data_IF_124126037973
#
_entry.id   IF_124126037973
#
_cell.length_a   1.000
_cell.length_b   1.000
_cell.length_c   1.000
_cell.angle_alpha   90.00
_cell.angle_beta   90.00
_cell.angle_gamma   90.00
#
_symmetry.space_group_name_H-M   'P 1'
#
loop_
_entity.id
_entity.type
_entity.pdbx_description
1 polymer ?
#
# COMPACT_ATOMS: atom_id res chain seq x y z
N UNK A 1 -7.89 -17.62 40.23
CA UNK A 1 -7.26 -16.17 40.41
C UNK A 1 -7.41 -15.55 38.71
N UNK A 2 -8.54 -15.48 37.61
CA UNK A 2 -8.83 -15.45 36.75
C UNK A 2 -10.59 -14.82 36.76
N UNK A 3 -11.43 -15.19 37.97
CA UNK A 3 -12.14 -14.67 38.26
C UNK A 3 -12.56 -13.53 39.05
N UNK A 4 -11.55 -12.16 38.87
CA UNK A 4 -11.60 -10.91 39.16
C UNK A 4 -12.27 -10.05 38.46
N UNK A 5 -13.15 -9.50 38.83
CA UNK A 5 -13.90 -8.35 37.78
C UNK A 5 -13.16 -7.03 37.66
N UNK A 6 -12.26 -7.63 38.20
CA UNK A 6 -11.19 -5.67 37.95
C UNK A 6 -9.95 -5.76 38.15
N UNK A 7 -9.13 -5.93 37.63
CA UNK A 7 -7.75 -6.06 37.19
C UNK A 7 -6.99 -4.32 37.55
N UNK A 8 -6.49 -4.23 38.68
CA UNK A 8 -6.11 -2.60 38.92
C UNK A 8 -4.90 -2.47 37.80
N UNK A 9 -4.46 -1.76 36.79
CA UNK A 9 -3.67 -1.24 36.23
C UNK A 9 -2.17 -2.59 36.59
N UNK A 10 -1.52 -1.63 37.76
CA UNK A 10 -0.66 -2.11 38.69
C UNK A 10 -0.37 -3.64 38.69
N UNK A 11 -1.75 -4.18 39.00
CA UNK A 11 -1.62 -6.02 38.57
C UNK A 11 -1.83 -6.37 36.86
N UNK A 12 -2.28 -5.67 36.50
CA UNK A 12 -2.18 -6.08 35.17
C UNK A 12 -1.04 -5.98 34.58
N UNK A 13 -0.18 -4.89 34.42
CA UNK A 13 1.67 -5.06 34.17
C UNK A 13 1.93 -5.66 34.68
N UNK A 14 1.82 -6.15 35.90
CA UNK A 14 2.78 -7.35 36.91
C UNK A 14 2.90 -8.58 36.32
N UNK A 15 1.08 -8.71 36.08
CA UNK A 15 0.71 -10.19 35.47
C UNK A 15 1.56 -10.70 34.16
N UNK A 16 1.45 -9.55 32.95
CA UNK A 16 1.77 -8.99 32.01
C UNK A 16 3.10 -9.01 31.60
N UNK A 17 3.85 -8.94 32.63
CA UNK A 17 5.69 -9.18 32.94
C UNK A 17 5.52 -10.40 32.96
N UNK A 18 5.29 -11.04 34.36
CA UNK A 18 5.27 -12.39 34.40
C UNK A 18 4.54 -13.51 32.90
N UNK A 19 3.80 -13.02 32.18
CA UNK A 19 3.44 -13.98 31.42
C UNK A 19 4.77 -13.70 30.44
N UNK A 20 4.64 -12.57 29.87
CA UNK A 20 6.04 -12.61 28.93
C UNK A 20 7.16 -12.80 29.02
N UNK A 21 8.00 -13.09 30.25
CA UNK A 21 8.99 -13.44 31.10
C UNK A 21 8.32 -15.30 31.11
N UNK A 22 7.60 -16.09 31.40
CA UNK A 22 7.33 -17.14 31.33
C UNK A 22 7.46 -17.53 29.76
N UNK A 23 6.39 -16.31 28.78
CA UNK A 23 6.69 -17.23 27.33
C UNK A 23 7.89 -17.16 27.65
N UNK A 24 8.87 -15.94 27.01
CA UNK A 24 10.41 -15.77 26.29
C UNK A 24 11.07 -17.06 27.18
N UNK A 25 10.82 -17.84 27.80
CA UNK A 25 11.59 -18.81 28.20
C UNK A 25 11.19 -19.87 28.00
N UNK A 26 10.21 -19.98 26.81
CA UNK A 26 9.64 -21.66 26.50
C UNK A 26 10.25 -21.45 25.16
N UNK A 27 10.86 -23.16 24.84
CA UNK A 27 11.23 -23.18 23.71
C UNK A 27 9.95 -23.26 22.38
N UNK A 28 9.24 -22.96 22.74
CA UNK A 28 7.92 -22.94 21.87
C UNK A 28 7.93 -21.42 21.45
N UNK A 29 8.35 -20.40 22.07
CA UNK A 29 7.91 -19.35 22.06
C UNK A 29 9.48 -19.12 21.38
N UNK A 30 10.22 -19.43 21.39
CA UNK A 30 11.86 -19.41 20.61
C UNK A 30 11.54 -19.79 19.64
N UNK A 31 10.42 -21.27 19.01
CA UNK A 31 10.16 -21.76 17.89
C UNK A 31 9.21 -21.13 16.84
N UNK A 32 8.00 -19.90 17.86
CA UNK A 32 7.55 -19.57 17.62
C UNK A 32 8.11 -18.10 16.83
N UNK A 33 9.02 -17.17 17.46
CA UNK A 33 9.50 -16.51 17.34
C UNK A 33 10.44 -16.49 15.70
N UNK A 34 11.11 -17.61 16.01
CA UNK A 34 11.57 -18.01 14.35
C UNK A 34 11.33 -18.25 13.26
N UNK A 35 9.92 -18.86 13.60
CA UNK A 35 8.84 -19.13 12.58
C UNK A 35 8.30 -17.57 11.99
N UNK A 36 8.23 -16.92 12.95
CA UNK A 36 7.76 -15.41 12.86
C UNK A 36 8.68 -14.53 12.28
N UNK A 37 10.18 -14.79 12.39
CA UNK A 37 11.21 -14.24 11.95
C UNK A 37 11.28 -14.61 10.13
N UNK A 38 11.15 -15.97 9.79
CA UNK A 38 10.81 -16.67 8.35
C UNK A 38 9.77 -16.06 7.49
N UNK A 39 8.46 -16.20 8.55
CA UNK A 39 7.27 -15.23 7.93
C UNK A 39 7.73 -13.96 7.19
N UNK A 40 8.32 -13.45 8.35
CA UNK A 40 8.45 -11.47 7.99
C UNK A 40 9.46 -12.05 6.83
N UNK A 41 10.93 -12.58 7.01
CA UNK A 41 11.64 -12.39 5.77
C UNK A 41 11.36 -12.67 4.46
N UNK A 42 10.09 -13.72 4.36
CA UNK A 42 9.56 -13.66 3.30
C UNK A 42 8.78 -13.21 2.85
N UNK A 43 7.88 -12.24 3.17
CA UNK A 43 6.85 -11.25 2.94
C UNK A 43 8.00 -9.72 2.41
N UNK A 44 9.45 -9.62 3.15
CA UNK A 44 9.95 -8.32 2.86
C UNK A 44 10.40 -8.51 0.93
N UNK A 45 10.54 -7.31 0.97
CA UNK A 45 10.95 -7.00 -0.85
C UNK A 45 11.88 -7.57 -0.73
N UNK A 46 12.81 -8.38 -2.08
CA UNK A 46 14.01 -9.14 -1.95
C UNK A 46 15.08 -8.15 -2.09
N UNK A 47 14.84 -7.02 -2.94
CA UNK A 47 16.18 -5.94 -2.64
C UNK A 47 16.34 -5.87 -0.92
N UNK A 48 15.19 -5.43 0.20
CA UNK A 48 15.78 -5.29 1.41
C UNK A 48 16.26 -6.63 1.85
N UNK A 49 15.62 -7.72 1.41
CA UNK A 49 16.40 -8.87 2.03
C UNK A 49 17.66 -8.96 1.67
N UNK A 50 18.17 -8.91 0.39
CA UNK A 50 19.14 -8.88 -0.02
C UNK A 50 20.50 -7.84 0.50
N UNK A 51 20.08 -6.94 1.00
CA UNK A 51 20.53 -5.61 2.17
C UNK A 51 21.32 -6.46 3.33
N UNK A 52 20.01 -7.19 3.74
CA UNK A 52 19.86 -7.22 5.48
C UNK A 52 20.87 -8.46 5.60
N UNK A 53 21.05 -9.70 4.20
CA UNK A 53 22.08 -10.52 4.10
C UNK A 53 23.57 -10.42 4.06
N UNK A 54 23.83 -9.01 4.12
CA UNK A 54 25.39 -8.41 3.61
C UNK A 54 25.77 -7.84 4.63
N UNK A 55 24.54 -7.75 5.80
CA UNK A 55 25.10 -6.60 7.31
C UNK A 55 25.77 -7.13 7.71
N UNK A 56 27.12 -6.82 8.68
CA UNK A 56 27.97 -7.19 9.77
C UNK A 56 27.35 -5.86 10.53
N UNK A 57 27.64 -6.04 12.00
CA UNK A 57 27.96 -8.02 12.46
C UNK A 57 26.16 -8.68 12.40
N UNK A 58 26.20 -9.60 12.08
CA UNK A 58 24.85 -10.39 12.40
C UNK A 58 24.04 -10.37 13.05
N UNK A 59 24.19 -9.82 14.28
CA UNK A 59 23.08 -9.37 15.70
C UNK A 59 22.38 -8.08 14.85
N UNK A 60 22.93 -7.22 13.69
CA UNK A 60 22.72 -5.86 13.33
C UNK A 60 21.85 -6.28 12.10
N UNK A 61 21.96 -7.43 11.39
CA UNK A 61 21.67 -8.01 10.63
C UNK A 61 20.07 -8.66 11.21
N UNK A 62 19.76 -9.51 12.03
CA UNK A 62 18.23 -9.46 12.34
C UNK A 62 17.34 -7.93 12.70
N UNK A 63 18.31 -7.45 13.58
CA UNK A 63 17.54 -5.98 13.84
C UNK A 63 16.85 -5.42 13.12
N UNK A 64 18.02 -4.74 11.73
CA UNK A 64 17.63 -4.80 10.73
C UNK A 64 16.64 -5.26 10.15
N UNK A 65 16.67 -6.30 9.34
CA UNK A 65 15.28 -7.16 8.83
C UNK A 65 14.17 -6.74 9.88
N UNK A 66 14.19 -6.79 11.40
CA UNK A 66 12.87 -6.68 12.01
C UNK A 66 12.86 -5.26 12.06
N UNK A 67 13.65 -3.99 11.69
CA UNK A 67 12.84 -2.75 11.42
C UNK A 67 12.76 -2.12 9.53
N UNK A 68 13.12 -3.14 8.95
CA UNK A 68 12.45 -3.16 7.34
C UNK A 68 11.04 -3.34 7.38
N UNK A 69 10.73 -4.63 8.22
CA UNK A 69 9.46 -5.51 8.10
C UNK A 69 8.64 -4.47 8.76
N UNK A 70 8.89 -3.86 9.93
CA UNK A 70 8.22 -3.20 10.90
C UNK A 70 7.92 -1.81 10.07
N UNK A 71 8.45 -1.33 9.44
CA UNK A 71 8.56 -0.18 8.29
C UNK A 71 7.70 -0.46 7.32
N UNK A 72 7.66 -1.44 6.83
CA UNK A 72 7.08 -2.29 5.96
C UNK A 72 5.58 -2.46 5.55
N UNK A 73 5.18 -2.91 7.48
CA UNK A 73 3.91 -3.20 7.56
C UNK A 73 3.24 -1.93 8.32
N UNK A 74 3.82 -0.97 8.62
CA UNK A 74 3.49 0.42 8.72
C UNK A 74 2.65 1.11 7.46
N UNK A 75 3.60 1.21 6.05
CA UNK A 75 3.32 1.33 5.09
C UNK A 75 2.37 0.78 4.40
N UNK A 76 1.98 -0.68 4.96
CA UNK A 76 0.41 -1.20 4.92
C UNK A 76 -0.33 -1.26 4.93
N UNK A 77 -0.39 -0.46 7.18
CA UNK A 77 -2.02 0.03 7.12
C UNK A 77 -1.97 1.47 6.81
N UNK A 78 -0.99 2.43 6.41
CA UNK A 78 -1.33 3.61 5.86
C UNK A 78 -1.81 3.55 4.40
N UNK A 79 -1.66 1.84 3.23
CA UNK A 79 -2.11 1.31 2.42
C UNK A 79 -3.62 1.60 2.60
N UNK A 80 -4.66 1.12 3.97
CA UNK A 80 -5.46 0.59 4.13
C UNK A 80 -6.44 1.59 4.28
N UNK A 81 -5.86 2.68 5.32
CA UNK A 81 -6.14 3.85 5.66
C UNK A 81 -6.17 4.96 4.25
N UNK A 82 -5.15 4.45 3.22
CA UNK A 82 -5.48 5.30 1.47
C UNK A 82 -6.86 4.91 0.72
N UNK A 83 -6.97 3.64 1.16
CA UNK A 83 -8.04 3.11 0.61
C UNK A 83 -9.35 3.72 0.75
N UNK A 84 -9.75 3.95 1.97
CA UNK A 84 -10.46 4.24 2.86
C UNK A 84 -11.14 5.77 2.16
N UNK A 85 -9.76 6.67 1.82
CA UNK A 85 -9.66 8.08 1.55
C UNK A 85 -10.46 8.14 0.33
N UNK A 86 -10.07 6.80 -0.86
CA UNK A 86 -10.43 7.20 -2.20
C UNK A 86 -11.84 6.80 -2.18
N UNK A 87 -12.15 5.97 -1.54
CA UNK A 87 -13.62 5.18 -1.34
C UNK A 87 -15.17 6.41 -1.01
N UNK A 88 -14.41 7.21 -0.61
CA UNK A 88 -15.87 8.11 0.11
C UNK A 88 -16.24 7.53 1.75
N UNK A 89 -15.66 6.45 2.34
CA UNK A 89 -16.06 5.76 3.66
C UNK A 89 -16.18 6.87 4.49
N UNK A 90 -16.54 6.79 5.67
CA UNK A 90 -16.56 7.00 6.63
C UNK A 90 -15.31 7.04 7.76
N UNK A 91 -14.69 8.15 7.33
CA UNK A 91 -13.68 8.52 7.75
C UNK A 91 -13.21 8.34 9.56
N UNK A 92 -13.75 8.91 10.19
CA UNK A 92 -13.48 8.12 11.66
C UNK A 92 -13.10 6.62 12.13
N UNK A 93 -13.51 5.72 11.31
CA UNK A 93 -13.34 4.28 11.65
C UNK A 93 -11.40 3.85 11.04
N UNK A 94 -10.95 5.41 10.68
CA UNK A 94 -9.27 4.67 10.58
C UNK A 94 -8.60 5.37 11.86
N UNK A 95 -9.29 5.38 12.87
CA UNK A 95 -8.43 6.50 14.45
C UNK A 95 -7.95 4.74 14.63
N UNK A 96 -8.56 3.61 14.68
CA UNK A 96 -8.04 2.36 15.37
C UNK A 96 -6.92 2.21 14.88
N UNK A 97 -6.76 2.36 13.66
CA UNK A 97 -5.61 1.91 12.40
C UNK A 97 -4.78 2.45 12.78
N UNK A 98 -4.84 3.80 12.82
CA UNK A 98 -4.02 4.99 13.62
C UNK A 98 -3.23 4.61 15.06
N UNK A 99 -3.89 4.60 15.80
CA UNK A 99 -3.81 3.80 16.98
C UNK A 99 -2.88 2.86 16.90
N UNK A 100 -2.83 1.46 16.11
CA UNK A 100 -1.99 0.46 15.88
C UNK A 100 -0.68 0.93 15.10
N UNK A 101 -0.96 2.05 14.20
CA UNK A 101 0.37 2.75 13.52
C UNK A 101 1.12 3.46 14.69
N UNK A 102 0.43 3.99 15.94
CA UNK A 102 1.11 4.17 17.26
C UNK A 102 2.17 3.57 17.93
N UNK A 103 1.53 2.56 17.99
CA UNK A 103 2.07 1.32 19.36
C UNK A 103 3.16 0.70 18.44
N UNK A 104 2.53 0.14 17.02
CA UNK A 104 3.76 -0.34 16.27
C UNK A 104 5.45 0.40 16.33
N UNK A 105 4.56 1.37 15.84
CA UNK A 105 5.72 2.67 15.80
C UNK A 105 6.70 2.96 16.83
N UNK A 106 5.82 3.15 17.97
CA UNK A 106 7.07 2.62 19.76
C UNK A 106 7.47 1.62 19.75
N UNK A 107 6.75 0.31 19.61
CA UNK A 107 7.42 -0.80 19.59
C UNK A 107 9.08 -0.53 18.59
N UNK A 108 8.77 -0.44 17.15
CA UNK A 108 10.01 -0.18 16.11
C UNK A 108 10.90 0.91 16.84
N UNK A 109 10.67 1.98 17.35
CA UNK A 109 11.72 3.35 18.15
C UNK A 109 12.20 2.54 19.78
N UNK A 110 11.64 1.70 20.09
CA UNK A 110 12.25 1.15 21.11
C UNK A 110 13.09 -0.11 20.72
N UNK A 111 13.45 -0.76 19.50
CA UNK A 111 14.38 -1.25 18.69
C UNK A 111 15.12 -0.84 18.50
N UNK A 112 14.96 0.27 17.97
CA UNK A 112 16.08 1.00 17.45
C UNK A 112 16.98 0.98 18.55
N UNK A 113 16.39 2.04 19.63
CA UNK A 113 17.13 2.45 21.15
C UNK A 113 17.61 1.12 21.66
N UNK A 114 17.19 0.29 21.90
CA UNK A 114 17.52 -0.75 22.95
C UNK A 114 18.69 -1.84 22.21
N UNK A 115 18.59 -1.89 21.11
CA UNK A 115 19.02 -2.58 20.33
C UNK A 115 19.93 -2.24 19.14
N UNK A 116 19.40 -1.68 17.86
CA UNK A 116 20.05 -1.18 17.00
C UNK A 116 21.07 -0.20 17.34
N UNK A 117 21.01 0.71 18.09
CA UNK A 117 21.93 2.11 18.17
C UNK A 117 23.28 0.79 19.59
N UNK A 118 22.63 0.12 19.81
CA UNK A 118 23.66 -0.66 20.90
C UNK A 118 24.64 -1.21 20.42
N UNK A 119 24.10 -1.98 19.09
CA UNK A 119 24.89 -3.22 18.39
C UNK A 119 26.53 -2.41 18.83
N UNK A 120 27.60 -3.37 19.11
CA UNK A 120 28.99 -3.22 18.85
C UNK A 120 29.59 -3.14 16.88
N UNK A 121 30.27 -1.90 17.32
CA UNK A 121 31.16 -2.29 15.98
C UNK A 121 30.75 -1.37 14.88
N UNK A 122 29.59 -0.72 14.90
CA UNK A 122 28.58 -0.20 13.75
C UNK A 122 29.44 1.05 13.36
N UNK A 123 29.38 1.57 11.56
CA UNK A 123 29.97 2.59 11.45
C UNK A 123 29.85 3.70 12.13
N UNK A 124 30.05 4.40 11.56
CA UNK A 124 29.48 6.27 12.09
C UNK A 124 28.37 6.20 11.46
N UNK A 125 28.28 6.12 9.94
CA UNK A 125 27.50 6.23 9.04
C UNK A 125 26.21 5.47 8.91
N UNK A 126 26.02 4.29 10.28
CA UNK A 126 25.18 3.44 9.86
C UNK A 126 24.49 4.17 11.56
N UNK A 127 25.63 4.45 12.32
CA UNK A 127 24.56 5.10 13.64
C UNK A 127 24.27 6.40 13.29
N UNK A 128 24.50 6.95 12.80
CA UNK A 128 23.91 8.62 11.95
C UNK A 128 22.59 7.99 11.45
N UNK A 129 22.50 6.79 10.63
CA UNK A 129 21.25 7.09 10.19
C UNK A 129 20.26 6.29 10.64
N UNK A 130 20.33 4.83 11.35
CA UNK A 130 19.88 5.07 12.39
C UNK A 130 19.05 5.75 13.53
N UNK A 131 19.58 6.55 14.16
CA UNK A 131 19.28 7.53 14.96
C UNK A 131 18.95 8.99 14.13
N UNK A 132 18.92 9.11 13.27
CA UNK A 132 18.19 10.46 12.38
C UNK A 132 17.00 9.70 11.59
N UNK A 133 17.02 8.44 11.71
CA UNK A 133 15.53 7.73 11.09
C UNK A 133 14.87 7.56 12.20
N UNK A 134 15.42 6.70 13.34
CA UNK A 134 14.71 7.11 15.06
C UNK A 134 13.63 8.40 15.48
N UNK A 135 14.67 9.57 15.08
CA UNK A 135 14.62 11.12 15.28
C UNK A 135 13.20 11.28 14.38
N UNK A 136 13.75 11.22 13.21
CA UNK A 136 12.19 11.50 12.08
C UNK A 136 11.19 11.39 12.24
N UNK A 137 11.28 9.85 12.97
CA UNK A 137 9.86 9.28 13.25
C UNK A 137 8.82 9.11 14.25
N UNK A 138 9.79 9.71 15.36
CA UNK A 138 9.50 9.79 16.50
C UNK A 138 8.58 11.73 16.17
N UNK A 139 9.52 12.44 15.54
CA UNK A 139 9.05 13.84 15.72
C UNK A 139 7.79 13.57 14.33
N UNK A 140 7.81 12.74 13.46
CA UNK A 140 6.28 13.21 12.51
C UNK A 140 5.46 12.09 13.18
N UNK A 141 5.84 11.33 13.96
CA UNK A 141 5.04 10.78 15.19
C UNK A 141 4.17 11.69 15.47
N UNK A 142 4.54 12.46 16.73
CA UNK A 142 4.33 13.57 17.53
C UNK A 142 3.43 14.48 16.04
N UNK A 143 3.89 15.08 15.60
CA UNK A 143 3.16 16.02 14.44
C UNK A 143 2.00 15.24 14.22
N UNK A 144 1.61 13.81 13.82
CA UNK A 144 0.70 13.25 13.19
C UNK A 144 -0.72 13.52 14.10
N UNK A 145 0.11 13.05 15.40
CA UNK A 145 -1.30 12.72 16.57
C UNK A 145 -1.24 14.21 17.16
N UNK A 146 -0.31 14.76 17.69
CA UNK A 146 -0.61 15.78 18.27
C UNK A 146 -1.09 17.06 17.36
N UNK A 147 -1.30 17.04 16.22
CA UNK A 147 -1.73 18.62 15.50
C UNK A 147 -2.74 18.16 14.21
N UNK A 148 -2.21 17.34 13.67
CA UNK A 148 -3.28 16.56 12.26
C UNK A 148 -4.44 15.94 12.66
N UNK A 149 -4.70 14.79 13.52
CA UNK A 149 -5.29 13.80 13.91
C UNK A 149 -6.12 15.12 15.15
N UNK A 150 -5.44 15.87 16.03
CA UNK A 150 -6.11 16.07 17.40
C UNK A 150 -8.29 16.70 16.58
N UNK A 151 -8.84 16.30 17.42
CA UNK A 151 -10.22 16.72 16.88
C UNK A 151 -10.70 15.79 16.24
N UNK A 152 -10.43 15.09 15.66
CA UNK A 152 -10.71 14.04 14.58
C UNK A 152 -11.83 13.73 15.23
N UNK A 153 -12.22 13.07 16.12
CA UNK A 153 -13.55 12.28 17.17
C UNK A 153 -14.46 13.28 16.90
N UNK A 154 -14.22 14.72 17.52
CA UNK A 154 -15.10 15.57 17.48
C UNK A 154 -15.86 16.35 15.99
N UNK A 155 -14.48 16.26 15.51
CA UNK A 155 -15.08 16.91 13.90
C UNK A 155 -16.32 16.49 13.46
N UNK A 156 -17.13 17.29 13.16
CA UNK A 156 -18.64 16.58 12.55
C UNK A 156 -18.77 17.21 10.70
N UNK A 157 -17.88 17.90 10.51
CA UNK A 157 -17.81 18.56 8.78
C UNK A 157 -17.21 17.40 8.21
N UNK A 158 -17.53 16.43 6.94
CA UNK A 158 -16.47 15.39 5.95
C UNK A 158 -15.38 15.83 5.38
N UNK A 159 -15.57 17.73 4.54
CA UNK A 159 -14.10 17.66 4.65
C UNK A 159 -13.26 17.91 5.58
N UNK A 160 -13.29 18.53 6.84
CA UNK A 160 -12.70 18.34 8.16
C UNK A 160 -12.07 17.10 8.64
N UNK A 161 -12.74 16.21 8.35
CA UNK A 161 -11.96 14.99 8.98
C UNK A 161 -11.21 14.23 7.46
N UNK A 162 -11.39 14.54 6.24
CA UNK A 162 -10.86 14.46 5.41
C UNK A 162 -9.88 14.61 4.94
N UNK A 163 -9.54 16.23 4.92
CA UNK A 163 -8.47 16.93 5.60
C UNK A 163 -7.45 16.56 6.38
N UNK A 164 -7.95 16.26 7.88
CA UNK A 164 -7.01 15.79 9.03
C UNK A 164 -6.59 14.09 8.63
N UNK A 165 -6.96 13.26 7.95
CA UNK A 165 -7.06 11.61 7.84
C UNK A 165 -5.98 11.87 6.68
N UNK A 166 -5.92 12.65 5.45
CA UNK A 166 -5.18 12.88 4.44
C UNK A 166 -3.86 13.67 4.87
N UNK A 167 -3.68 14.27 5.78
CA UNK A 167 -2.46 15.25 6.36
C UNK A 167 -1.90 14.27 7.05
N UNK A 168 -2.25 13.98 7.96
CA UNK A 168 -1.85 12.52 8.83
C UNK A 168 -1.03 11.29 8.11
N UNK A 169 -2.09 11.07 7.56
CA UNK A 169 -1.60 9.49 6.59
C UNK A 169 -0.38 10.14 5.72
N UNK A 170 -0.54 11.51 5.10
CA UNK A 170 0.60 11.90 4.24
C UNK A 170 1.82 12.23 4.51
N UNK A 171 1.86 12.61 5.73
CA UNK A 171 3.00 12.70 7.09
C UNK A 171 3.62 11.59 7.30
N UNK A 172 3.11 10.84 7.98
CA UNK A 172 3.19 9.18 8.26
C UNK A 172 4.21 8.04 6.69
N UNK A 173 3.57 8.22 5.98
CA UNK A 173 3.53 7.23 4.74
C UNK A 173 5.12 7.96 4.36
N UNK A 174 4.98 9.30 4.19
CA UNK A 174 6.68 9.80 3.27
C UNK A 174 7.19 10.04 4.37
N UNK A 175 7.31 10.45 6.04
CA UNK A 175 8.41 9.58 6.81
C UNK A 175 9.04 8.29 6.53
N UNK A 176 7.88 7.16 6.70
CA UNK A 176 8.35 5.63 6.41
C UNK A 176 8.78 5.57 5.56
N UNK A 177 8.39 6.22 4.30
CA UNK A 177 9.25 5.69 2.71
C UNK A 177 10.90 6.13 3.32
N UNK A 178 11.00 7.77 3.58
CA UNK A 178 12.34 8.11 3.38
C UNK A 178 12.96 7.57 4.22
N UNK A 179 12.61 6.85 5.60
CA UNK A 179 13.34 6.55 6.86
C UNK A 179 13.91 5.30 5.91
N UNK A 180 12.80 4.37 5.49
CA UNK A 180 13.47 2.99 4.86
C UNK A 180 14.06 3.02 3.76
N UNK A 181 14.05 4.11 2.91
CA UNK A 181 14.96 4.29 1.83
C UNK A 181 16.85 4.76 2.66
N UNK A 182 16.52 5.65 3.28
CA UNK A 182 17.85 6.20 4.09
C UNK A 182 18.68 5.18 4.54
N UNK A 183 17.70 4.17 5.27
CA UNK A 183 18.47 3.00 6.21
C UNK A 183 18.98 1.95 4.93
N UNK A 184 18.77 1.75 4.03
CA UNK A 184 18.80 0.93 2.71
C UNK A 184 20.15 1.70 2.55
N UNK A 185 20.35 2.60 1.58
CA UNK A 185 21.11 3.68 1.32
C UNK A 185 22.35 3.53 1.98
N UNK A 186 22.59 3.23 3.40
CA UNK A 186 23.19 3.43 4.00
C UNK A 186 24.46 2.13 3.43
N UNK A 187 23.68 0.53 3.40
CA UNK A 187 24.18 -0.51 2.79
C UNK A 187 24.10 -0.20 1.23
N UNK A 188 23.16 -0.04 0.49
CA UNK A 188 23.03 0.19 -0.75
C UNK A 188 23.09 1.61 -1.38
N UNK A 189 24.48 2.36 -1.78
CA UNK A 189 24.31 3.98 -1.83
C UNK A 189 23.17 3.86 -3.34
N UNK A 190 23.46 2.96 -4.39
CA UNK A 190 22.42 2.79 -5.49
C UNK A 190 21.37 2.74 -5.54
N UNK A 191 20.63 2.42 -4.24
CA UNK A 191 19.24 1.67 -3.96
C UNK A 191 18.29 3.00 -4.72
N UNK A 192 17.49 2.76 -5.42
CA UNK A 192 16.49 4.10 -5.64
C UNK A 192 15.44 3.10 -4.88
N UNK A 193 14.55 4.12 -4.17
CA UNK A 193 13.15 4.29 -3.53
C UNK A 193 12.43 3.33 -4.67
N UNK A 194 12.00 3.70 -5.69
CA UNK A 194 11.55 2.72 -7.14
C UNK A 194 11.66 1.38 -7.15
N UNK A 195 12.70 0.90 -6.41
CA UNK A 195 13.17 -0.80 -6.38
C UNK A 195 12.40 -1.51 -5.42
N UNK A 196 12.14 -0.73 -4.08
CA UNK A 196 11.46 -0.87 -3.08
C UNK A 196 9.82 -0.80 -3.24
N UNK A 197 9.86 0.14 -3.87
CA UNK A 197 8.61 0.55 -3.43
C UNK A 197 8.01 0.20 -4.95
N UNK A 198 8.19 -0.44 -5.88
CA UNK A 198 7.54 -1.18 -6.91
C UNK A 198 6.80 -1.93 -6.12
N UNK A 199 7.08 -2.61 -5.09
CA UNK A 199 6.03 -3.48 -4.84
C UNK A 199 4.78 -2.63 -3.80
N UNK A 200 4.77 -1.78 -3.72
CA UNK A 200 3.80 -0.69 -3.00
C UNK A 200 3.35 0.11 -4.10
N UNK A 201 2.97 0.03 -5.65
CA UNK A 201 3.05 1.00 -6.56
C UNK A 201 1.96 1.71 -5.94
N UNK A 202 2.35 3.13 -6.44
CA UNK A 202 1.29 4.47 -6.05
C UNK A 202 0.07 4.50 -6.92
N UNK A 203 -0.91 5.29 -6.41
CA UNK A 203 -1.78 5.22 -7.32
C UNK A 203 -2.02 6.04 -8.47
N UNK A 204 -0.58 7.06 -9.01
CA UNK A 204 -0.16 7.48 -9.83
C UNK A 204 0.18 6.19 -11.24
N UNK A 205 1.24 4.85 -10.51
CA UNK A 205 1.43 4.23 -11.25
C UNK A 205 -0.29 3.21 -11.87
N UNK A 206 -1.02 3.17 -11.08
CA UNK A 206 -2.24 2.81 -11.07
C UNK A 206 -3.01 3.28 -11.92
N UNK A 207 -3.06 4.89 -11.84
CA UNK A 207 -3.54 5.09 -12.83
C UNK A 207 -2.85 5.29 -14.41
N UNK A 208 -1.73 5.29 -14.27
CA UNK A 208 -0.88 4.96 -15.77
C UNK A 208 -1.46 4.47 -16.44
N UNK A 209 -1.39 3.07 -15.25
CA UNK A 209 -1.39 1.56 -15.91
C UNK A 209 -3.24 1.47 -16.69
N UNK A 210 -4.15 1.94 -15.55
CA UNK A 210 -5.17 2.28 -16.22
C UNK A 210 -5.35 2.95 -17.14
N UNK A 211 -5.32 3.66 -17.16
CA UNK A 211 -4.97 5.06 -18.33
C UNK A 211 -4.54 4.29 -19.51
N UNK A 212 -3.30 3.58 -19.85
CA UNK A 212 -2.50 2.85 -20.75
C UNK A 212 -3.57 1.96 -21.23
N UNK A 213 -4.04 1.00 -20.19
CA UNK A 213 -5.10 -0.35 -20.59
C UNK A 213 -6.21 0.31 -20.99
N UNK A 214 -7.15 1.01 -20.75
CA UNK A 214 -8.21 1.62 -20.90
C UNK A 214 -8.12 1.96 -22.71
N UNK A 215 -6.98 2.90 -22.84
CA UNK A 215 -6.87 3.12 -24.05
C UNK A 215 -6.64 2.26 -25.15
N UNK A 216 -5.89 1.18 -24.66
CA UNK A 216 -5.97 -0.07 -25.48
C UNK A 216 -7.25 -0.67 -25.77
N UNK A 217 -7.81 -0.82 -24.76
CA UNK A 217 -9.00 -1.47 -25.13
C UNK A 217 -10.44 -0.80 -25.76
N UNK A 218 -10.33 0.66 -25.47
CA UNK A 218 -10.93 1.36 -26.00
C UNK A 218 -10.83 1.28 -27.85
N UNK A 219 -9.88 1.03 -28.08
CA UNK A 219 -9.32 0.87 -29.59
C UNK A 219 -9.68 -0.21 -30.06
N UNK A 220 -9.28 -1.65 -29.15
CA UNK A 220 -10.06 -2.94 -29.71
C UNK A 220 -11.62 -2.95 -29.91
N UNK A 221 -12.09 -2.05 -29.17
CA UNK A 221 -14.05 -2.02 -29.23
C UNK A 221 -14.03 -1.65 -30.40
N UNK A 222 -13.34 -0.33 -30.58
CA UNK A 222 -13.70 0.57 -32.14
C UNK A 222 -12.93 -0.16 -32.96
N UNK A 223 -12.04 -1.08 -32.93
CA UNK A 223 -11.83 -1.85 -34.33
C UNK A 223 -12.59 -3.10 -34.52
N UNK A 224 -13.44 -3.49 -33.34
CA UNK A 224 -14.01 -4.25 -33.64
C UNK A 224 -15.68 -4.09 -34.18
N UNK A 225 -16.00 -2.81 -33.45
CA UNK A 225 -17.24 -2.13 -34.02
C UNK A 225 -16.74 -1.62 -35.92
N UNK A 226 -16.16 -1.70 -36.56
CA UNK A 226 -15.22 -1.14 -37.44
C UNK A 226 -15.14 -2.49 -38.35
N UNK A 227 -15.00 -3.35 -37.98
CA UNK A 227 -14.41 -4.99 -38.41
C UNK A 227 -15.31 -6.04 -38.31
N UNK A 228 -16.44 -5.43 -37.67
CA UNK A 228 -17.41 -6.62 -37.38
C UNK A 228 -17.83 -7.73 -38.42
N UNK A 229 -17.85 -7.84 -39.50
CA UNK A 229 -17.94 -8.85 -40.24
C UNK A 229 -16.88 -9.36 -40.77
N UNK A 230 -15.51 -9.01 -40.09
CA UNK A 230 -14.40 -9.68 -40.48
C UNK A 230 -13.05 -10.48 -39.81
N UNK A 231 -14.14 -10.36 -38.57
CA UNK A 231 -13.04 -10.67 -37.63
C UNK A 231 -14.10 -11.70 -36.45
N UNK A 232 -13.12 -12.58 -36.11
CA UNK A 232 -14.34 -12.91 -34.43
C UNK A 232 -14.32 -12.38 -33.44
N UNK A 233 -15.60 -12.38 -32.73
CA UNK A 233 -15.58 -11.58 -31.64
C UNK A 233 -14.92 -11.83 -30.33
N UNK A 234 -14.09 -13.45 -30.37
CA UNK A 234 -13.61 -14.28 -29.37
C UNK A 234 -12.12 -13.69 -28.77
N UNK A 235 -11.55 -13.06 -29.51
CA UNK A 235 -10.30 -12.64 -29.17
C UNK A 235 -10.33 -10.76 -28.43
N UNK A 236 -11.65 -9.68 -28.88
CA UNK A 236 -12.01 -9.37 -28.07
C UNK A 236 -12.54 -9.76 -26.78
N UNK A 237 -13.25 -10.66 -26.37
CA UNK A 237 -14.02 -11.07 -25.06
C UNK A 237 -12.42 -11.25 -24.32
N UNK A 238 -11.71 -12.02 -24.94
CA UNK A 238 -10.41 -12.59 -23.71
C UNK A 238 -9.86 -11.03 -23.66
N UNK A 239 -9.94 -10.06 -24.00
CA UNK A 239 -9.18 -8.50 -23.82
C UNK A 239 -10.10 -8.18 -23.06
N UNK A 240 -11.03 -8.20 -23.07
CA UNK A 240 -12.16 -7.44 -21.73
C UNK A 240 -11.82 -8.38 -20.61
N UNK A 241 -11.70 -10.09 -20.83
CA UNK A 241 -11.42 -10.56 -19.55
C UNK A 241 -10.80 -10.26 -19.08
N UNK A 242 -9.14 -10.07 -19.79
CA UNK A 242 -7.45 -9.26 -19.28
C UNK A 242 -8.02 -8.06 -18.65
N UNK A 243 -8.33 -7.69 -19.11
CA UNK A 243 -8.96 -6.17 -18.55
C UNK A 243 -9.80 -5.87 -17.61
N UNK A 244 -10.45 -7.32 -17.00
CA UNK A 244 -11.21 -7.31 -16.13
C UNK A 244 -10.53 -7.88 -14.72
N UNK A 245 -9.44 -8.79 -14.81
CA UNK A 245 -8.92 -9.56 -13.89
C UNK A 245 -7.82 -8.38 -14.12
N UNK A 246 -7.42 -7.24 -14.80
CA UNK A 246 -6.16 -6.85 -14.62
C UNK A 246 -6.52 -5.38 -13.91
N UNK A 247 -6.47 -4.67 -14.74
CA UNK A 247 -6.37 -2.88 -14.60
C UNK A 247 -8.33 -2.45 -14.66
N UNK A 248 -9.54 -2.84 -14.31
CA UNK A 248 -10.79 -2.94 -13.68
C UNK A 248 -10.48 -2.41 -12.55
N UNK A 249 -9.73 -3.17 -11.24
CA UNK A 249 -9.71 -2.90 -9.91
C UNK A 249 -9.22 -1.72 -9.62
N UNK A 250 -8.80 -0.71 -10.67
CA UNK A 250 -8.38 0.89 -10.67
C UNK A 250 -9.09 1.76 -10.93
N UNK A 251 -10.39 1.30 -11.33
CA UNK A 251 -11.64 2.22 -11.71
C UNK A 251 -12.58 2.61 -10.67
N UNK A 252 -13.53 3.24 -10.33
CA UNK A 252 -14.06 3.31 -9.26
C UNK A 252 -14.88 2.74 -9.63
N UNK A 253 -16.03 1.85 -7.82
CA UNK A 253 -16.44 0.72 -7.79
C UNK A 253 -17.81 1.39 -9.23
N UNK A 254 -18.26 2.48 -8.79
CA UNK A 254 -19.74 2.77 -9.61
C UNK A 254 -19.31 2.29 -11.12
N UNK A 255 -18.53 2.24 -11.81
CA UNK A 255 -18.04 2.30 -13.08
C UNK A 255 -17.94 0.59 -13.42
N UNK A 256 -18.12 -0.43 -12.41
CA UNK A 256 -17.76 -1.56 -12.36
C UNK A 256 -18.84 -2.20 -13.05
N UNK A 257 -20.09 -2.04 -12.84
CA UNK A 257 -21.18 -2.55 -12.97
C UNK A 257 -21.74 -2.19 -14.06
N UNK A 258 -21.54 -0.90 -15.01
CA UNK A 258 -21.74 -0.93 -16.22
C UNK A 258 -20.38 -1.40 -17.24
N UNK A 259 -19.12 -1.82 -17.04
CA UNK A 259 -18.19 -2.34 -17.46
C UNK A 259 -18.37 -4.00 -17.80
N UNK A 260 -18.78 -4.85 -16.34
CA UNK A 260 -19.46 -5.97 -16.23
C UNK A 260 -20.87 -6.19 -17.60
N UNK A 261 -22.16 -5.39 -17.09
CA UNK A 261 -23.01 -5.50 -18.03
C UNK A 261 -22.80 -5.44 -19.55
N UNK A 262 -21.31 -4.36 -19.85
CA UNK A 262 -20.85 -4.58 -21.53
C UNK A 262 -20.46 -5.58 -21.64
N UNK A 263 -19.52 -6.41 -20.79
CA UNK A 263 -18.70 -7.40 -21.29
C UNK A 263 -20.00 -8.57 -21.47
N UNK A 264 -20.94 -8.79 -20.70
CA UNK A 264 -21.98 -9.42 -20.47
C UNK A 264 -22.22 -9.45 -21.61
N UNK A 265 -23.30 -8.45 -22.43
CA UNK A 265 -23.80 -8.01 -23.35
C UNK A 265 -22.91 -8.39 -25.07
N UNK A 266 -22.05 -8.10 -24.77
CA UNK A 266 -20.46 -8.70 -26.02
C UNK A 266 -20.92 -9.95 -26.00
N UNK A 267 -20.47 -10.47 -24.82
CA UNK A 267 -20.34 -12.59 -24.89
C UNK A 267 -21.46 -12.55 -25.13
N UNK A 268 -22.59 -12.24 -25.19
CA UNK A 268 -24.20 -12.91 -25.45
C UNK A 268 -24.30 -12.77 -27.00
N UNK A 269 -23.86 -11.13 -27.63
CA UNK A 269 -24.41 -10.76 -28.86
C UNK A 269 -24.45 -12.38 -30.32
N UNK A 270 -25.41 -12.27 -31.12
CA UNK A 270 -25.34 -13.51 -31.56
C UNK A 270 -25.35 -12.71 -33.14
N UNK A 271 -23.82 -12.61 -33.83
CA UNK A 271 -23.61 -11.86 -35.16
C UNK A 271 -23.55 -10.53 -35.26
N UNK A 272 -23.23 -9.82 -36.08
CA UNK A 272 -22.61 -8.70 -36.34
C UNK A 272 -23.68 -7.72 -36.28
N UNK A 273 -25.27 -8.19 -36.50
CA UNK A 273 -26.00 -7.12 -36.60
C UNK A 273 -26.62 -6.58 -34.96
N UNK A 274 -26.42 -8.09 -34.08
CA UNK A 274 -26.65 -7.60 -32.59
C UNK A 274 -25.48 -6.85 -31.79
N UNK A 275 -24.01 -7.41 -32.24
CA UNK A 275 -23.10 -7.23 -31.63
C UNK A 275 -22.76 -5.32 -32.36
N UNK A 276 -22.93 -4.75 -33.14
CA UNK A 276 -23.18 -3.38 -33.45
C UNK A 276 -23.20 -2.38 -32.53
N UNK A 277 -24.38 -2.23 -32.48
CA UNK A 277 -25.22 -1.59 -31.22
C UNK A 277 -24.28 -0.98 -30.04
N UNK A 278 -24.33 -2.68 -29.54
CA UNK A 278 -23.68 -3.08 -28.07
C UNK A 278 -22.34 -2.13 -28.18
N UNK A 279 -20.98 -2.76 -29.27
CA UNK A 279 -19.96 -2.17 -29.29
C UNK A 279 -20.07 -0.56 -29.62
N UNK A 280 -20.37 -0.14 -30.16
CA UNK A 280 -20.60 1.56 -30.55
C UNK A 280 -21.28 2.01 -29.18
N UNK A 281 -22.25 1.84 -28.33
CA UNK A 281 -22.42 1.90 -26.91
C UNK A 281 -21.24 2.17 -26.00
N UNK A 282 -20.45 0.76 -26.09
CA UNK A 282 -19.58 0.24 -25.19
C UNK A 282 -18.22 1.19 -25.78
N UNK A 283 -18.11 1.63 -26.71
CA UNK A 283 -17.32 2.27 -27.58
C UNK A 283 -17.23 4.03 -26.85
N UNK A 284 -18.65 4.58 -26.78
CA UNK A 284 -19.04 5.91 -26.16
C UNK A 284 -18.64 5.83 -24.34
N UNK A 285 -19.22 4.43 -24.38
CA UNK A 285 -19.31 4.65 -22.77
C UNK A 285 -17.22 4.50 -22.07
N UNK A 286 -16.51 3.90 -23.24
CA UNK A 286 -14.78 3.59 -22.43
C UNK A 286 -14.51 5.21 -23.25
N UNK A 287 -14.63 5.90 -24.10
CA UNK A 287 -14.28 7.32 -24.39
C UNK A 287 -14.89 8.33 -23.32
N UNK A 288 -15.51 8.36 -22.49
CA UNK A 288 -16.19 8.94 -21.54
C UNK A 288 -15.14 8.66 -20.35
N UNK A 289 -15.09 7.61 -20.20
CA UNK A 289 -14.69 7.00 -18.58
C UNK A 289 -12.90 7.47 -18.89
N UNK A 290 -12.69 7.20 -19.83
CA UNK A 290 -10.98 7.83 -20.75
C UNK A 290 -11.30 9.57 -20.32
N UNK A 291 -11.86 9.97 -20.81
CA UNK A 291 -11.63 11.26 -20.50
C UNK A 291 -11.94 11.77 -19.16
N UNK A 292 -12.94 11.04 -18.51
CA UNK A 292 -12.82 11.33 -17.15
C UNK A 292 -11.55 10.74 -16.00
N UNK A 293 -11.12 9.88 -17.23
CA UNK A 293 -9.49 9.47 -15.58
C UNK A 293 -8.59 10.01 -16.13
N UNK A 294 -8.89 11.09 -17.72
CA UNK A 294 -7.55 11.90 -17.87
C UNK A 294 -7.92 13.20 -16.90
N UNK A 295 -9.11 13.41 -16.80
CA UNK A 295 -9.17 14.80 -15.63
C UNK A 295 -9.03 14.56 -14.55
N UNK A 296 -7.81 13.62 -13.80
CA UNK A 296 -7.87 13.03 -12.64
C UNK A 296 -6.71 14.03 -12.15
N UNK A 297 -6.55 14.65 -11.27
CA UNK A 297 -5.09 15.61 -10.45
C UNK A 297 -3.51 15.19 -10.81
N UNK A 298 -3.49 14.19 -10.68
CA UNK A 298 -2.47 12.91 -10.96
C UNK A 298 -1.86 13.47 -12.01
N UNK A 299 -2.45 13.48 -13.03
CA UNK A 299 -1.45 13.62 -14.42
C UNK A 299 -1.27 15.28 -14.63
N UNK A 300 -1.44 16.04 -14.15
CA UNK A 300 -0.92 17.22 -14.13
C UNK A 300 1.04 17.42 -14.94
N UNK A 301 1.21 16.27 -14.40
CA UNK A 301 2.95 16.23 -15.33
C UNK A 301 2.98 15.22 -15.57
N UNK A 302 1.96 14.38 -16.58
CA UNK A 302 2.06 13.36 -16.63
C UNK A 302 1.38 12.98 -18.61
N UNK A 303 1.78 14.06 -19.65
CA UNK A 303 1.41 13.88 -20.57
C UNK A 303 1.12 12.64 -20.88
N UNK A 304 -0.19 12.08 -21.79
CA UNK A 304 -0.56 10.75 -22.03
C UNK A 304 0.02 10.37 -23.48
N UNK A 305 1.33 9.57 -23.51
CA UNK A 305 1.70 9.24 -24.98
C UNK A 305 1.01 8.34 -25.50
N UNK A 306 0.60 7.90 -26.89
CA UNK A 306 -0.80 7.46 -27.06
C UNK A 306 0.09 6.09 -28.02
N UNK A 307 0.00 4.98 -26.82
CA UNK A 307 0.44 3.59 -27.37
C UNK A 307 0.08 3.19 -28.74
N UNK A 308 1.43 2.88 -29.43
CA UNK A 308 1.03 1.91 -31.18
C UNK A 308 0.17 0.88 -30.82
N UNK A 309 -0.59 0.66 -31.44
CA UNK A 309 -1.66 -0.60 -31.12
C UNK A 309 -1.16 -1.53 -31.75
N UNK A 310 -0.37 -2.86 -31.35
CA UNK A 310 -0.15 -4.11 -32.40
C UNK A 310 -1.17 -4.57 -32.85
N UNK A 311 -1.13 -5.20 -34.22
CA UNK A 311 -2.24 -5.48 -35.24
C UNK A 311 -2.72 -6.82 -34.55
#
# INVERSE_FOLDING_TARGET
>A
MLNTPRVGFRTWTSLGAIIERDISRSDVASQLTRTARDVNKAKLPSVLREITEKVEPEALSSDLLSVFFGLTELLEHLRFIKSLLQRDQPLKQTLPIFILVHEDTRNLLDLFETRCLRAKGLPEATVSALDGSAYAIAMEMRKAFEHELVGLSGAQQAPAIYAKVENAHGVLRDCFQQSLISLAQVFESTLDGTRIFRAFQTKLEQSLTLRRDLWVLLQHVQRAEKERDRRPVAPLVERLIAFREGSLRYLMYKDWESYERFLEEVAAARGAVELAPVLHRFGAYLETLFGQINMRAVFSAHPFDYPAINP
#
